data_IF_755026761452
#
_entry.id   IF_755026761452
#
_cell.length_a   1.000
_cell.length_b   1.000
_cell.length_c   1.000
_cell.angle_alpha   90.00
_cell.angle_beta   90.00
_cell.angle_gamma   90.00
#
_symmetry.space_group_name_H-M   'P 1'
#
loop_
_entity.id
_entity.type
_entity.pdbx_description
1 polymer ?
#
# COMPACT_ATOMS: atom_id res chain seq x y z
N UNK A 1 -60.48 -39.15 -16.77
CA UNK A 1 -60.64 -38.17 -15.66
C UNK A 1 -59.09 -38.32 -15.09
N UNK A 2 -58.31 -36.80 -15.33
CA UNK A 2 -57.87 -36.16 -14.58
C UNK A 2 -56.90 -36.73 -13.51
N UNK A 3 -55.51 -36.41 -13.57
CA UNK A 3 -55.16 -35.03 -13.00
C UNK A 3 -54.62 -35.43 -11.50
N UNK A 4 -53.42 -34.86 -10.65
CA UNK A 4 -52.33 -34.42 -11.20
C UNK A 4 -51.32 -34.78 -10.09
N UNK A 5 -50.25 -34.63 -10.77
CA UNK A 5 -48.64 -34.37 -9.82
C UNK A 5 -48.43 -32.72 -9.30
N UNK A 6 -48.79 -33.03 -7.90
CA UNK A 6 -48.16 -32.60 -6.93
C UNK A 6 -47.79 -32.22 -5.61
N UNK A 7 -46.86 -32.38 -4.86
CA UNK A 7 -45.27 -31.35 -4.99
C UNK A 7 -44.86 -32.06 -4.43
N UNK A 8 -43.17 -31.69 -5.15
CA UNK A 8 -42.08 -31.72 -4.19
C UNK A 8 -41.82 -30.46 -3.72
N UNK A 9 -41.64 -30.71 -2.58
CA UNK A 9 -41.48 -29.25 -1.70
C UNK A 9 -40.09 -29.20 -2.16
N UNK A 10 -39.90 -28.43 -3.02
CA UNK A 10 -38.06 -28.03 -3.09
C UNK A 10 -37.72 -27.28 -2.04
N UNK A 11 -37.18 -27.80 -0.95
CA UNK A 11 -35.99 -26.95 -0.04
C UNK A 11 -35.43 -25.80 -0.72
N UNK A 12 -35.72 -24.72 -0.90
CA UNK A 12 -35.02 -23.77 -1.58
C UNK A 12 -33.67 -23.62 -0.39
N UNK A 13 -32.66 -24.52 -0.75
CA UNK A 13 -31.19 -25.06 -0.44
C UNK A 13 -30.70 -23.56 -1.02
N UNK A 14 -30.04 -22.54 -0.37
CA UNK A 14 -29.45 -21.46 -0.59
C UNK A 14 -29.88 -20.24 -1.29
N UNK A 15 -29.84 -19.25 -0.79
CA UNK A 15 -30.19 -18.08 -1.92
C UNK A 15 -28.84 -17.49 -2.27
N UNK A 16 -28.48 -17.75 -3.31
CA UNK A 16 -27.12 -17.35 -3.87
C UNK A 16 -26.80 -16.41 -3.87
N UNK A 17 -28.01 -15.15 -3.86
CA UNK A 17 -27.61 -13.65 -3.59
C UNK A 17 -26.92 -13.47 -2.50
N UNK A 18 -26.98 -13.86 -1.55
CA UNK A 18 -26.78 -13.33 -0.20
C UNK A 18 -25.29 -13.48 0.11
N UNK A 19 -24.37 -14.81 -0.62
CA UNK A 19 -23.37 -14.68 -0.51
C UNK A 19 -22.40 -13.90 -1.36
N UNK A 20 -22.92 -13.54 -2.65
CA UNK A 20 -22.42 -12.27 -3.76
C UNK A 20 -22.60 -10.90 -2.97
N UNK A 21 -23.47 -10.87 -2.17
CA UNK A 21 -23.45 -9.66 -1.20
C UNK A 21 -22.02 -9.86 -0.30
N UNK A 22 -22.20 -11.00 0.68
CA UNK A 22 -21.18 -11.17 1.29
C UNK A 22 -19.80 -10.98 0.97
N UNK A 23 -18.87 -11.79 -0.59
CA UNK A 23 -18.29 -11.35 -0.76
C UNK A 23 -17.81 -10.36 -1.72
N UNK A 24 -18.47 -9.48 -2.34
CA UNK A 24 -18.36 -7.67 -2.22
C UNK A 24 -17.96 -7.21 -1.03
N UNK A 25 -19.01 -7.38 0.21
CA UNK A 25 -18.69 -6.57 1.02
C UNK A 25 -17.36 -6.77 1.64
N UNK A 26 -16.71 -8.07 1.20
CA UNK A 26 -15.40 -8.67 2.10
C UNK A 26 -14.50 -8.07 1.28
N UNK A 27 -14.73 -7.96 0.06
CA UNK A 27 -13.59 -6.84 -0.99
C UNK A 27 -13.72 -5.26 -0.83
N UNK A 28 -14.59 -5.16 -0.79
CA UNK A 28 -14.62 -3.47 -0.21
C UNK A 28 -14.21 -3.26 1.29
N UNK A 29 -13.92 -4.20 2.25
CA UNK A 29 -13.56 -4.27 3.62
C UNK A 29 -12.13 -4.40 3.38
N UNK A 30 -11.58 -5.42 2.30
CA UNK A 30 -9.88 -6.16 2.31
C UNK A 30 -9.26 -4.97 2.49
N UNK A 31 -9.23 -3.76 1.52
CA UNK A 31 -8.02 -2.83 0.61
C UNK A 31 -7.61 -2.20 2.23
N UNK A 32 -8.20 -2.73 3.28
CA UNK A 32 -7.29 -1.59 4.73
C UNK A 32 -6.64 -2.49 5.53
N UNK A 33 -6.66 -3.27 5.45
CA UNK A 33 -5.04 -3.72 6.01
C UNK A 33 -4.18 -3.86 5.10
N UNK A 34 -3.33 -2.60 5.44
CA UNK A 34 -2.53 -1.85 4.16
C UNK A 34 -1.43 -2.66 4.56
N UNK A 35 -1.03 -3.67 3.09
CA UNK A 35 0.44 -3.72 2.88
C UNK A 35 1.44 -2.83 3.15
N UNK A 36 1.90 -2.59 4.53
CA UNK A 36 3.00 -1.93 4.43
C UNK A 36 3.91 -2.89 3.99
N UNK A 37 4.65 -2.28 2.72
CA UNK A 37 5.66 -2.93 2.37
C UNK A 37 6.82 -2.93 3.45
N UNK A 38 7.69 -4.10 3.55
CA UNK A 38 8.85 -4.02 4.61
C UNK A 38 9.63 -3.41 3.88
N UNK A 39 9.57 -1.81 4.57
CA UNK A 39 11.82 -1.21 4.01
C UNK A 39 12.15 -2.56 5.06
N UNK A 40 13.31 -2.54 3.79
CA UNK A 40 14.66 -3.03 4.04
C UNK A 40 15.17 -3.00 5.23
N UNK A 41 15.69 -3.04 5.89
CA UNK A 41 16.25 -3.44 7.66
C UNK A 41 17.41 -2.78 7.45
N UNK A 42 18.09 -3.68 6.18
CA UNK A 42 19.68 -2.86 5.95
C UNK A 42 19.64 -2.89 4.66
N UNK A 43 20.60 -2.06 3.60
CA UNK A 43 21.07 -1.80 2.54
C UNK A 43 22.95 -2.18 2.01
N UNK A 44 23.38 -2.14 1.24
CA UNK A 44 24.85 -2.30 1.22
C UNK A 44 24.84 -0.71 0.51
N UNK A 45 25.68 0.11 0.87
CA UNK A 45 26.15 1.53 0.38
C UNK A 45 27.32 1.66 -0.94
N UNK A 46 27.35 2.31 -1.43
CA UNK A 46 28.34 2.47 -2.42
C UNK A 46 29.95 1.83 -2.26
N UNK A 47 29.81 2.25 -0.80
CA UNK A 47 31.48 1.69 -0.18
C UNK A 47 31.06 0.06 0.34
N UNK A 48 30.24 -0.54 0.12
CA UNK A 48 30.08 -2.06 0.26
C UNK A 48 29.74 -2.14 2.07
N UNK A 49 29.54 -1.16 2.63
CA UNK A 49 29.39 -1.26 4.22
C UNK A 49 27.85 -1.89 3.56
N UNK A 50 27.51 -2.64 5.16
CA UNK A 50 26.20 -2.80 5.62
C UNK A 50 25.65 -2.01 6.12
N UNK A 51 24.61 -1.18 6.15
CA UNK A 51 23.99 -0.20 6.93
C UNK A 51 22.29 -0.36 7.29
N UNK A 52 22.08 -0.02 8.43
CA UNK A 52 21.03 -0.48 8.89
C UNK A 52 20.14 0.89 8.70
N UNK A 53 19.00 0.80 7.76
CA UNK A 53 18.11 1.67 7.49
C UNK A 53 16.58 2.03 8.98
N UNK A 54 17.15 2.84 10.13
CA UNK A 54 16.37 3.23 10.54
C UNK A 54 14.61 4.12 9.98
N UNK A 55 13.92 4.90 10.59
CA UNK A 55 12.41 5.17 10.29
C UNK A 55 12.72 6.31 9.64
N UNK A 56 13.80 6.81 8.93
CA UNK A 56 14.11 7.81 8.03
C UNK A 56 13.17 8.63 8.02
N UNK A 57 13.14 9.64 9.40
CA UNK A 57 12.12 10.50 9.98
C UNK A 57 12.10 11.97 9.76
N UNK A 58 13.69 11.66 9.64
CA UNK A 58 14.94 13.06 9.41
C UNK A 58 16.13 13.07 8.21
N UNK A 59 15.89 13.28 7.51
CA UNK A 59 16.76 13.27 6.23
C UNK A 59 17.94 14.21 5.39
N UNK A 60 18.72 14.23 5.23
CA UNK A 60 19.74 15.26 4.87
C UNK A 60 20.33 14.52 3.51
N UNK A 61 19.72 15.27 2.60
CA UNK A 61 20.57 14.79 0.81
C UNK A 61 21.76 15.88 0.79
N UNK A 62 22.60 15.20 0.10
CA UNK A 62 23.67 15.75 -0.99
C UNK A 62 23.40 14.95 -2.05
N UNK A 63 23.65 16.63 -3.14
CA UNK A 63 23.45 16.10 -4.10
C UNK A 63 21.80 16.80 -4.74
N UNK A 64 22.06 17.46 -6.01
CA UNK A 64 20.81 18.11 -6.27
C UNK A 64 19.28 17.05 -6.68
N UNK A 65 20.05 16.39 -7.54
CA UNK A 65 19.42 15.04 -8.37
C UNK A 65 18.65 13.83 -7.24
N UNK A 66 19.53 13.53 -5.70
CA UNK A 66 19.25 12.92 -4.72
C UNK A 66 18.01 14.03 -3.82
N UNK A 67 17.87 14.87 -3.87
CA UNK A 67 17.45 15.77 -2.82
C UNK A 67 15.91 15.63 -3.46
N UNK A 68 15.93 15.46 -5.03
CA UNK A 68 14.44 16.07 -6.05
C UNK A 68 13.78 14.49 -6.10
N UNK A 69 15.12 13.33 -6.18
CA UNK A 69 14.15 11.66 -6.14
C UNK A 69 13.79 11.96 -4.84
N UNK A 70 13.78 12.03 -3.58
CA UNK A 70 13.98 11.85 -2.30
C UNK A 70 11.90 12.78 -2.15
N UNK A 71 11.91 13.76 -2.66
CA UNK A 71 11.15 14.74 -2.46
C UNK A 71 9.61 13.77 -3.74
N UNK A 72 10.34 14.07 -4.38
CA UNK A 72 9.07 13.65 -5.54
C UNK A 72 8.51 12.30 -5.46
N UNK A 73 9.33 11.21 -4.28
CA UNK A 73 9.01 9.63 -3.44
C UNK A 73 7.94 10.22 -2.73
N UNK A 74 7.26 11.44 -2.32
CA UNK A 74 6.80 12.21 -1.31
C UNK A 74 7.28 11.86 0.22
N UNK A 75 8.70 12.52 0.19
CA UNK A 75 9.51 12.01 1.39
C UNK A 75 9.92 13.53 2.01
N UNK A 76 9.71 14.62 0.84
CA UNK A 76 10.35 16.16 0.59
C UNK A 76 9.93 16.98 1.84
N UNK A 77 8.74 16.38 2.98
CA UNK A 77 8.76 17.02 4.28
C UNK A 77 8.98 16.66 5.45
N UNK A 78 10.05 14.94 5.28
CA UNK A 78 11.10 14.59 5.96
C UNK A 78 12.56 15.36 5.81
N UNK A 79 12.69 15.84 4.44
CA UNK A 79 14.34 16.09 4.37
C UNK A 79 14.50 18.07 5.32
N UNK A 80 15.61 17.74 6.09
CA UNK A 80 15.80 18.58 7.05
C UNK A 80 16.71 19.28 7.04
N UNK A 81 17.87 19.21 6.04
CA UNK A 81 18.81 19.73 5.24
C UNK A 81 19.20 19.46 3.88
N UNK A 82 19.83 20.45 3.04
CA UNK A 82 20.22 20.19 1.52
C UNK A 82 21.61 20.70 1.39
N UNK A 83 22.66 20.61 0.57
CA UNK A 83 23.71 20.84 -0.17
C UNK A 83 23.56 22.45 -0.60
N UNK A 84 24.45 23.11 -0.79
CA UNK A 84 24.48 24.04 -1.42
C UNK A 84 24.00 24.64 -2.91
N UNK A 85 23.95 23.04 -3.75
CA UNK A 85 23.67 22.94 -4.50
C UNK A 85 21.79 22.70 -4.90
N UNK A 86 21.65 22.10 -3.71
CA UNK A 86 20.23 21.57 -4.11
C UNK A 86 19.17 22.55 -4.08
N UNK A 87 18.61 23.51 -5.33
CA UNK A 87 17.43 24.27 -4.95
C UNK A 87 16.16 23.80 -5.29
N UNK A 88 16.09 22.85 -5.19
CA UNK A 88 14.65 21.97 -5.51
C UNK A 88 14.64 20.89 -4.54
N UNK A 89 13.52 20.53 -3.64
CA UNK A 89 12.40 21.65 -3.76
C UNK A 89 12.90 22.56 -3.03
N UNK A 90 12.09 24.15 -3.56
CA UNK A 90 12.62 25.44 -2.83
C UNK A 90 11.93 25.60 -1.14
N UNK A 91 11.38 24.34 -0.93
CA UNK A 91 10.53 24.56 0.72
C UNK A 91 11.65 24.57 1.72
N UNK A 92 12.48 23.38 0.97
CA UNK A 92 14.10 22.87 2.35
C UNK A 92 14.82 23.65 2.22
#
# INVERSE_FOLDING_TARGET
MVGSVSGRRQMRWFRSGNMAVLLLALSLLAPSCGFKALAAETVVDASGRTVAIGPGTRILTLGSDVTEIVDALGAGERIIAVDRGSKYPAAV
#
